data_IF_548873203374
#
_entry.id   IF_548873203374
#
_cell.length_a   1.000
_cell.length_b   1.000
_cell.length_c   1.000
_cell.angle_alpha   90.00
_cell.angle_beta   90.00
_cell.angle_gamma   90.00
#
_symmetry.space_group_name_H-M   'P 1'
#
loop_
_entity.id
_entity.type
_entity.pdbx_description
1 polymer ?
#
# COMPACT_ATOMS: atom_id res chain seq x y z
N UNK A 1 7.96 6.16 8.35
CA UNK A 1 7.74 6.29 7.01
C UNK A 1 8.36 4.48 6.42
N UNK A 2 9.13 4.12 7.15
CA UNK A 2 10.19 2.83 6.76
C UNK A 2 9.42 1.63 6.89
N UNK A 3 8.66 1.48 8.34
CA UNK A 3 7.52 0.39 8.35
C UNK A 3 6.45 0.04 7.40
N UNK A 4 5.99 1.23 6.64
CA UNK A 4 4.85 0.89 5.97
C UNK A 4 5.82 0.32 4.21
N UNK A 5 6.65 1.03 3.30
CA UNK A 5 7.38 0.42 2.77
C UNK A 5 7.91 -1.23 2.78
N UNK A 6 8.29 -1.31 4.24
CA UNK A 6 8.61 -2.27 4.82
C UNK A 6 7.21 -3.84 4.19
N UNK A 7 6.59 -3.15 4.99
CA UNK A 7 5.41 -4.64 5.48
C UNK A 7 5.23 -4.22 3.86
N UNK A 8 4.82 -3.47 2.95
CA UNK A 8 4.37 -3.74 1.11
C UNK A 8 5.27 -4.12 0.37
N UNK A 9 6.66 -4.13 0.86
CA UNK A 9 7.43 -4.98 0.21
C UNK A 9 7.63 -6.46 0.82
N UNK A 10 7.02 -6.92 1.92
CA UNK A 10 7.07 -8.27 2.30
C UNK A 10 5.26 -8.40 1.54
N UNK A 11 4.27 -8.16 1.58
CA UNK A 11 3.05 -8.47 0.96
C UNK A 11 3.46 -8.49 -0.67
N UNK A 12 4.16 -7.42 -0.96
CA UNK A 12 4.65 -8.25 -2.70
C UNK A 12 5.54 -8.69 -2.98
N UNK A 13 6.09 -9.76 -2.42
CA UNK A 13 6.85 -10.93 -1.99
C UNK A 13 8.82 -10.11 -2.68
N UNK A 14 8.81 -8.77 -2.89
CA UNK A 14 9.69 -7.89 -3.03
C UNK A 14 11.01 -7.80 -1.99
N UNK A 15 12.64 -7.77 -2.51
CA UNK A 15 13.37 -7.02 -1.75
C UNK A 15 12.96 -5.75 -1.12
N UNK A 16 12.82 -4.83 -1.67
CA UNK A 16 12.44 -3.76 -1.53
C UNK A 16 11.31 -3.24 -2.82
N UNK A 17 10.26 -1.96 -2.14
CA UNK A 17 9.62 -1.26 -2.71
C UNK A 17 9.84 0.33 -3.00
N UNK A 18 10.14 0.32 -4.65
CA UNK A 18 10.16 1.53 -5.42
C UNK A 18 9.50 2.60 -4.88
N UNK A 19 9.30 4.27 -4.04
CA UNK A 19 8.72 4.74 -4.01
C UNK A 19 7.69 5.41 -5.91
N UNK A 20 8.39 5.33 -6.31
CA UNK A 20 8.05 6.24 -7.91
C UNK A 20 7.74 5.23 -8.84
N UNK A 21 7.58 4.00 -8.49
CA UNK A 21 7.54 2.63 -9.33
C UNK A 21 6.01 2.70 -9.68
N UNK A 22 5.27 2.29 -10.32
CA UNK A 22 4.02 2.02 -10.44
C UNK A 22 3.52 0.59 -9.56
N UNK A 23 2.28 0.63 -8.77
CA UNK A 23 2.08 -0.45 -8.29
C UNK A 23 1.76 -1.61 -9.01
N UNK A 24 1.09 -1.59 -10.19
CA UNK A 24 0.38 -2.38 -11.24
C UNK A 24 1.12 -3.27 -12.24
N UNK A 25 3.17 -2.57 -11.86
CA UNK A 25 3.99 -3.15 -12.45
C UNK A 25 4.49 -4.38 -11.73
N UNK A 26 3.91 -4.61 -10.39
CA UNK A 26 4.56 -5.63 -9.50
C UNK A 26 3.55 -6.98 -9.85
N UNK A 27 4.41 -8.29 -10.35
CA UNK A 27 3.64 -9.36 -10.01
C UNK A 27 2.62 -9.73 -9.40
N UNK A 28 3.08 -9.76 -8.20
CA UNK A 28 1.97 -9.60 -6.44
C UNK A 28 0.90 -8.38 -6.70
N UNK A 29 1.02 -7.85 -7.76
CA UNK A 29 -0.06 -6.34 -7.26
C UNK A 29 -1.68 -7.17 -7.74
N UNK A 30 -2.13 -8.15 -6.67
CA UNK A 30 -3.44 -8.63 -7.22
C UNK A 30 -4.32 -8.21 -6.10
N UNK A 31 -5.61 -8.90 -6.19
CA UNK A 31 -6.72 -8.80 -5.19
C UNK A 31 -6.01 -9.20 -4.17
N UNK A 32 -5.40 -9.99 -4.12
CA UNK A 32 -5.44 -10.98 -2.14
C UNK A 32 -4.43 -10.21 -1.33
N UNK A 33 -3.22 -9.43 -2.49
CA UNK A 33 -2.59 -8.22 -1.91
C UNK A 33 -2.95 -7.47 -1.49
N UNK A 34 -3.93 -6.76 -2.59
CA UNK A 34 -5.17 -5.59 -2.69
C UNK A 34 -5.60 -5.71 -0.90
N UNK A 35 -6.49 -7.06 -0.60
CA UNK A 35 -7.08 -7.02 0.29
C UNK A 35 -5.97 -7.48 2.08
N UNK A 36 -5.24 -8.25 1.85
CA UNK A 36 -3.72 -7.73 3.07
C UNK A 36 -3.60 -6.40 3.18
N UNK A 37 -3.30 -5.71 1.72
CA UNK A 37 -3.03 -4.23 2.25
C UNK A 37 -3.68 -3.42 3.08
N UNK A 38 -5.04 -3.52 2.87
CA UNK A 38 -6.15 -2.86 3.20
C UNK A 38 -6.36 -3.35 4.81
N UNK A 39 -6.03 -4.80 5.45
CA UNK A 39 -6.15 -5.35 6.77
C UNK A 39 -4.71 -4.73 7.44
N UNK A 40 -3.47 -4.61 6.97
CA UNK A 40 -2.63 -4.18 7.43
C UNK A 40 -2.32 -2.56 7.63
N UNK A 41 -3.51 -1.64 6.70
CA UNK A 41 -3.42 -0.15 7.05
C UNK A 41 -4.73 0.01 7.91
N UNK A 42 -5.41 -0.76 8.32
CA UNK A 42 -6.68 -0.72 9.43
C UNK A 42 -5.82 -0.95 10.28
N UNK A 43 -5.11 -2.37 10.80
CA UNK A 43 -4.39 -2.64 11.67
C UNK A 43 -3.42 -1.91 12.43
N UNK A 44 -2.41 -1.33 11.29
CA UNK A 44 -1.39 -0.53 11.45
C UNK A 44 -1.01 0.92 11.62
N UNK A 45 -2.28 1.42 11.01
CA UNK A 45 -2.34 3.18 10.76
C UNK A 45 -4.17 3.48 10.80
N UNK A 46 -4.39 2.23 11.50
CA UNK A 46 -6.15 2.81 11.42
C UNK A 46 -6.70 3.18 10.30
N UNK A 47 -6.71 3.49 9.57
CA UNK A 47 -6.92 3.82 8.24
C UNK A 47 -7.11 2.34 7.18
N UNK A 48 -8.96 2.54 6.80
CA UNK A 48 -9.72 2.04 6.13
C UNK A 48 -9.93 2.50 4.75
N UNK A 49 -9.44 1.57 3.46
CA UNK A 49 -9.77 1.71 2.55
C UNK A 49 -10.31 0.99 1.35
N UNK A 50 -11.08 1.28 0.17
CA UNK A 50 -11.62 0.63 -0.09
C UNK A 50 -10.34 -0.29 -1.51
N UNK A 51 -10.64 -1.27 -1.77
CA UNK A 51 -9.71 -2.10 -3.05
C UNK A 51 -10.37 -1.28 -4.14
N UNK A 52 -11.61 -0.58 -4.46
CA UNK A 52 -11.58 0.61 -5.03
C UNK A 52 -10.44 1.93 -5.09
N UNK A 53 -10.22 2.35 -4.39
CA UNK A 53 -9.37 3.21 -3.86
C UNK A 53 -7.74 3.14 -3.86
N UNK A 54 -7.35 1.67 -3.35
CA UNK A 54 -6.10 1.07 -3.36
C UNK A 54 -5.92 0.93 -4.93
N UNK A 55 -6.68 0.84 -5.90
CA UNK A 55 -6.69 1.07 -7.26
C UNK A 55 -6.02 2.17 -7.84
N UNK A 56 -6.53 3.00 -7.73
CA UNK A 56 -6.17 4.30 -8.03
C UNK A 56 -5.01 5.21 -7.94
N UNK A 57 -4.12 4.57 -6.68
CA UNK A 57 -2.82 5.33 -6.51
C UNK A 57 -1.95 4.41 -7.67
N UNK A 58 -0.96 5.48 -7.64
CA UNK A 58 -0.04 4.97 -9.24
C UNK A 58 1.38 4.25 -8.80
N UNK A 59 1.73 5.19 -7.35
CA UNK A 59 2.61 4.36 -6.74
C UNK A 59 2.86 4.26 -5.33
N UNK A 60 4.03 3.47 -4.46
CA UNK A 60 4.20 3.26 -3.33
C UNK A 60 3.90 4.90 -2.59
N UNK A 61 4.58 5.69 -3.03
CA UNK A 61 4.25 6.95 -2.86
C UNK A 61 3.35 7.54 -2.39
N UNK A 62 2.59 7.62 -3.55
CA UNK A 62 1.14 7.90 -3.20
C UNK A 62 -0.12 7.81 -2.71
N UNK A 63 -0.03 6.02 -2.45
CA UNK A 63 -0.58 4.80 -1.60
C UNK A 63 -0.04 5.93 0.07
N UNK A 64 1.19 6.24 0.07
CA UNK A 64 1.43 6.63 1.52
C UNK A 64 1.04 8.08 2.05
N UNK A 65 0.96 8.52 0.89
CA UNK A 65 0.45 9.98 1.29
C UNK A 65 -1.09 10.09 1.19
N UNK A 66 -1.42 8.99 0.62
CA UNK A 66 -3.31 9.04 0.79
C UNK A 66 -3.55 8.18 2.41
N UNK A 67 -2.83 7.83 2.76
CA UNK A 67 -2.70 6.60 4.26
C UNK A 67 -2.62 7.94 4.94
N UNK A 68 -1.55 8.64 5.02
CA UNK A 68 -1.19 9.85 5.94
C UNK A 68 -2.58 10.93 6.13
N UNK A 69 -3.20 11.00 4.78
CA UNK A 69 -3.99 12.09 4.91
C UNK A 69 -5.29 11.54 5.36
N UNK A 70 -5.34 10.36 5.50
CA UNK A 70 -6.68 9.87 6.27
C UNK A 70 -6.23 9.77 7.99
N UNK A 71 -4.99 9.54 8.10
CA UNK A 71 -4.42 9.10 9.84
C UNK A 71 -3.99 10.42 10.31
N UNK A 72 -4.00 11.94 10.20
CA UNK A 72 -4.41 13.33 10.29
C UNK A 72 -5.25 13.31 10.42
N UNK A 73 -6.66 12.62 10.19
CA UNK A 73 -8.02 13.22 10.43
C UNK A 73 -8.46 12.42 11.51
#
# INVERSE_FOLDING_TARGET
MDKFYADLAELLEVDAVDPAKALDTYDNWDSLTILSLITMLDADFGVTFHASDIRQFNSAADLLAGVQARAAK
#
